data_IF_747857419992
#
_entry.id   IF_747857419992
#
_cell.length_a   1.000
_cell.length_b   1.000
_cell.length_c   1.000
_cell.angle_alpha   90.00
_cell.angle_beta   90.00
_cell.angle_gamma   90.00
#
_symmetry.space_group_name_H-M   'P 1'
#
loop_
_entity.id
_entity.type
_entity.pdbx_description
1 polymer ?
#
# COMPACT_ATOMS: atom_id res chain seq x y z
N UNK A 1 -0.69 14.82 14.99
CA UNK A 1 -0.10 13.59 15.03
C UNK A 1 -1.75 13.05 14.48
N UNK A 2 -1.51 12.23 13.51
CA UNK A 2 -2.88 11.45 13.09
C UNK A 2 -2.85 10.28 14.10
N UNK A 3 -3.82 10.09 14.85
CA UNK A 3 -4.25 8.85 15.99
C UNK A 3 -5.16 8.09 15.32
N UNK A 4 -6.44 8.26 14.41
CA UNK A 4 -7.84 7.55 13.64
C UNK A 4 -7.82 8.93 12.86
N UNK A 5 -8.58 7.79 11.87
CA UNK A 5 -8.84 8.17 10.20
C UNK A 5 -9.65 9.85 10.67
N UNK A 6 -10.36 9.96 11.95
CA UNK A 6 -11.06 11.16 11.99
C UNK A 6 -10.32 12.60 12.00
N UNK A 7 -9.05 12.22 12.42
CA UNK A 7 -7.35 13.47 12.46
C UNK A 7 -7.62 13.66 11.11
N UNK A 8 -7.88 12.93 10.00
CA UNK A 8 -7.44 12.67 8.66
C UNK A 8 -7.95 14.12 7.74
N UNK A 9 -9.15 14.88 8.45
CA UNK A 9 -9.61 16.12 8.26
C UNK A 9 -9.04 17.24 8.63
N UNK A 10 -7.65 17.08 9.22
CA UNK A 10 -6.28 18.30 9.40
C UNK A 10 -5.46 18.23 8.40
N UNK A 11 -5.66 17.53 7.48
CA UNK A 11 -4.55 17.06 6.69
C UNK A 11 -4.71 17.04 5.34
N UNK A 12 -3.58 17.21 4.20
CA UNK A 12 -3.89 17.34 3.02
C UNK A 12 -2.96 15.97 2.62
N UNK A 13 -3.88 15.16 1.67
CA UNK A 13 -3.05 13.65 1.44
C UNK A 13 -3.33 13.85 -0.39
N UNK A 14 -2.11 13.41 -0.96
CA UNK A 14 -2.24 13.10 -2.96
C UNK A 14 -2.43 11.79 -3.11
N UNK A 15 -3.25 11.86 -4.32
CA UNK A 15 -3.88 10.65 -5.03
C UNK A 15 -3.49 10.38 -6.50
N UNK A 16 -3.11 9.40 -6.77
CA UNK A 16 -3.44 9.33 -7.97
C UNK A 16 -5.15 9.29 -8.81
N UNK A 17 -5.21 10.34 -9.95
CA UNK A 17 -7.05 10.26 -10.14
C UNK A 17 -7.03 8.87 -10.94
N UNK A 18 -8.71 8.90 -10.77
CA UNK A 18 -9.33 7.45 -10.77
C UNK A 18 -8.84 6.18 -10.24
N UNK A 19 -8.35 6.50 -8.88
CA UNK A 19 -7.33 5.10 -8.41
C UNK A 19 -8.95 5.24 -7.15
N UNK A 20 -8.60 3.80 -6.64
CA UNK A 20 -9.04 3.43 -5.49
C UNK A 20 -9.53 4.06 -4.32
N UNK A 21 -8.15 4.48 -4.30
CA UNK A 21 -8.19 5.70 -3.10
C UNK A 21 -9.42 6.79 -3.17
N UNK A 22 -9.67 7.42 -4.06
CA UNK A 22 -10.54 8.27 -4.08
C UNK A 22 -11.79 7.80 -3.50
N UNK A 23 -12.96 6.72 -3.72
CA UNK A 23 -13.84 5.93 -3.06
C UNK A 23 -13.71 5.77 -1.25
N UNK A 24 -12.00 5.23 -1.06
CA UNK A 24 -11.89 5.04 0.40
C UNK A 24 -11.81 6.23 0.92
N UNK A 25 -10.93 7.43 0.29
CA UNK A 25 -11.07 8.60 0.84
C UNK A 25 -12.37 9.24 0.90
N UNK A 26 -13.29 9.05 -0.13
CA UNK A 26 -14.37 9.94 0.00
C UNK A 26 -15.33 8.87 1.49
N UNK A 27 -15.30 7.75 1.39
CA UNK A 27 -16.38 6.94 2.51
C UNK A 27 -15.96 7.06 3.81
N UNK A 28 -14.58 7.81 3.96
CA UNK A 28 -13.94 8.24 5.25
C UNK A 28 -14.44 9.99 5.48
N UNK A 29 -15.16 10.05 4.60
CA UNK A 29 -16.09 11.62 4.98
C UNK A 29 -14.98 12.85 4.04
N UNK A 30 -13.62 12.66 3.28
CA UNK A 30 -13.18 13.25 3.07
C UNK A 30 -13.61 13.97 1.53
N UNK A 31 -13.10 15.12 1.55
CA UNK A 31 -13.30 15.74 0.53
C UNK A 31 -12.50 16.18 -0.76
N UNK A 32 -12.20 15.94 -2.02
CA UNK A 32 -11.63 16.53 -3.04
C UNK A 32 -11.58 17.95 -3.18
N UNK A 33 -9.92 18.11 -3.20
CA UNK A 33 -9.83 19.46 -3.49
C UNK A 33 -9.51 20.49 -1.99
N UNK A 34 -10.23 19.86 -1.16
CA UNK A 34 -9.89 20.14 0.63
C UNK A 34 -9.05 19.07 1.44
N UNK A 35 -9.19 18.06 1.51
CA UNK A 35 -8.72 17.25 2.77
C UNK A 35 -7.76 15.83 1.73
N UNK A 36 -8.15 15.81 -0.10
CA UNK A 36 -7.37 15.00 -0.37
C UNK A 36 -7.31 15.74 -1.74
N UNK A 37 -6.18 15.67 -2.58
CA UNK A 37 -6.09 16.46 -4.36
C UNK A 37 -5.50 15.39 -5.43
N UNK A 38 -6.50 15.38 -6.34
CA UNK A 38 -5.99 14.49 -7.45
C UNK A 38 -5.16 14.73 -8.56
N UNK A 39 -4.30 14.04 -8.48
CA UNK A 39 -3.13 14.18 -9.72
C UNK A 39 -2.93 13.17 -10.97
N UNK A 40 -3.05 13.57 -12.18
CA UNK A 40 -3.09 13.09 -13.48
C UNK A 40 -1.60 12.53 -13.78
N UNK A 41 -0.42 12.89 -13.41
CA UNK A 41 0.60 12.22 -13.61
C UNK A 41 1.41 11.56 -12.68
N UNK A 42 1.91 10.78 -13.47
CA UNK A 42 2.71 9.78 -12.67
C UNK A 42 3.60 9.88 -11.46
N UNK A 43 3.76 9.64 -9.91
CA UNK A 43 4.30 9.81 -8.81
C UNK A 43 4.09 11.70 -8.82
N UNK A 44 3.46 12.58 -9.16
CA UNK A 44 2.84 13.66 -9.22
C UNK A 44 2.55 14.09 -7.51
N UNK A 45 1.86 13.76 -7.14
CA UNK A 45 1.72 13.28 -5.55
C UNK A 45 2.45 12.77 -4.61
N UNK A 46 3.18 11.95 -4.85
CA UNK A 46 4.74 11.80 -4.24
C UNK A 46 6.04 12.40 -4.08
N UNK A 47 5.74 13.62 -5.38
CA UNK A 47 6.68 14.21 -5.99
C UNK A 47 5.65 16.03 -4.75
N UNK A 48 4.71 16.09 -5.05
CA UNK A 48 4.35 16.84 -3.88
C UNK A 48 4.00 17.19 -2.79
N UNK A 49 3.92 15.56 -1.83
CA UNK A 49 4.22 15.31 -0.85
C UNK A 49 6.04 15.78 -0.22
N UNK A 50 7.23 14.84 -1.56
CA UNK A 50 8.50 15.26 -1.16
C UNK A 50 8.84 16.87 -1.17
N UNK A 51 8.15 17.63 -1.78
CA UNK A 51 7.93 18.96 -1.25
C UNK A 51 6.93 20.13 -0.53
N UNK A 52 6.86 19.32 0.39
CA UNK A 52 6.14 19.58 1.81
C UNK A 52 5.09 20.11 1.19
N UNK A 53 4.29 19.92 0.27
CA UNK A 53 2.87 20.91 -0.28
C UNK A 53 1.65 19.76 -0.38
N UNK A 54 2.53 18.55 0.54
CA UNK A 54 0.88 17.79 1.13
C UNK A 54 1.29 17.16 2.48
N UNK A 55 0.77 16.91 3.39
CA UNK A 55 0.85 16.39 4.33
C UNK A 55 1.13 15.02 4.60
N UNK A 56 0.39 14.10 3.82
CA UNK A 56 0.25 12.93 3.71
C UNK A 56 0.61 12.22 2.67
N UNK A 57 1.03 10.83 2.18
CA UNK A 57 1.43 10.27 1.06
C UNK A 57 0.37 8.81 1.62
N UNK A 58 0.13 7.93 0.47
CA UNK A 58 -0.66 6.82 0.65
C UNK A 58 0.59 5.76 -0.06
N UNK A 59 0.94 4.81 0.62
CA UNK A 59 2.04 4.51 -0.02
C UNK A 59 1.81 2.39 0.33
N UNK A 60 2.22 1.39 -0.53
CA UNK A 60 2.01 0.16 -0.05
C UNK A 60 3.42 -0.67 0.45
N UNK A 61 3.65 -0.83 1.55
CA UNK A 61 4.96 -1.32 2.41
C UNK A 61 5.83 -2.50 1.07
N UNK A 62 5.04 -2.89 0.15
CA UNK A 62 5.46 -3.37 -0.80
C UNK A 62 6.59 -2.74 -2.16
N UNK A 63 5.88 -1.75 -2.17
CA UNK A 63 6.32 -0.59 -3.25
C UNK A 63 6.83 0.89 -3.04
N UNK A 64 6.69 0.87 -1.25
CA UNK A 64 6.92 2.21 -0.71
C UNK A 64 8.30 2.59 -0.76
N UNK A 65 9.80 2.02 -0.99
CA UNK A 65 10.86 2.50 -1.44
C UNK A 65 11.20 2.88 -2.84
N UNK A 66 10.55 2.06 -3.66
CA UNK A 66 10.29 2.27 -5.24
C UNK A 66 10.06 3.58 -5.49
N UNK A 67 8.88 3.63 -4.75
CA UNK A 67 7.52 4.93 -4.61
C UNK A 67 8.64 6.47 -4.09
N UNK A 68 9.82 6.27 -3.23
CA UNK A 68 10.45 7.40 -2.85
C UNK A 68 11.63 7.76 -3.32
N UNK A 69 12.18 6.74 -4.14
CA UNK A 69 13.47 6.77 -5.02
C UNK A 69 13.08 7.45 -5.90
N UNK A 70 11.74 7.52 -6.53
CA UNK A 70 11.08 8.58 -7.99
C UNK A 70 11.36 9.97 -7.36
N UNK A 71 11.49 10.74 -5.97
CA UNK A 71 11.54 11.56 -5.49
C UNK A 71 12.90 11.84 -4.53
N UNK A 72 13.45 10.95 -5.09
CA UNK A 72 14.96 11.17 -4.21
C UNK A 72 14.62 11.20 -2.64
N UNK A 73 13.31 10.21 -2.20
CA UNK A 73 13.44 10.06 -0.66
C UNK A 73 13.56 8.62 -0.48
N UNK A 74 13.70 8.61 0.88
CA UNK A 74 13.85 6.62 1.04
C UNK A 74 13.17 6.64 2.35
N UNK A 75 12.93 5.27 2.65
CA UNK A 75 11.96 5.27 3.68
C UNK A 75 12.29 5.47 4.82
N UNK A 76 13.72 5.44 5.55
CA UNK A 76 13.87 6.72 6.74
C UNK A 76 13.23 8.26 6.68
N UNK A 77 12.98 8.37 5.36
CA UNK A 77 12.61 10.10 5.19
C UNK A 77 11.14 9.97 5.81
N UNK A 78 10.15 8.88 6.21
CA UNK A 78 8.50 8.66 6.10
C UNK A 78 8.20 7.71 7.33
N UNK A 79 7.31 7.85 8.06
CA UNK A 79 6.99 7.52 8.62
C UNK A 79 5.30 6.82 8.65
N UNK A 80 5.16 5.47 9.07
CA UNK A 80 3.45 5.52 8.90
C UNK A 80 2.73 6.01 9.97
N UNK A 81 1.82 6.67 9.63
CA UNK A 81 0.77 7.30 10.83
C UNK A 81 -0.84 6.82 10.86
N UNK A 82 -1.12 5.86 9.57
CA UNK A 82 -2.25 5.59 9.81
C UNK A 82 -2.06 3.96 8.85
N UNK A 83 -3.20 2.88 9.20
CA UNK A 83 -3.18 2.28 8.15
C UNK A 83 -4.62 2.05 7.63
N UNK A 84 -4.86 2.08 6.15
CA UNK A 84 -5.89 1.81 5.38
C UNK A 84 -7.04 1.04 5.38
N UNK A 85 -7.76 0.52 6.68
CA UNK A 85 -8.43 -0.74 6.69
C UNK A 85 -9.61 -0.67 5.57
N UNK A 86 -9.69 -1.18 4.60
CA UNK A 86 -10.71 -1.16 3.74
C UNK A 86 -10.70 -2.41 2.58
N UNK A 87 -11.78 -3.02 2.95
CA UNK A 87 -12.08 -4.29 1.84
C UNK A 87 -11.54 -4.40 0.51
N UNK A 88 -11.63 -2.86 0.06
CA UNK A 88 -11.37 -2.77 -1.62
C UNK A 88 -9.76 -2.63 -1.89
N UNK A 89 -9.28 -2.56 -0.51
CA UNK A 89 -7.66 -2.91 -0.80
C UNK A 89 -6.87 -3.83 -0.24
N UNK A 90 -8.20 -4.93 -0.33
CA UNK A 90 -7.96 -6.66 0.17
C UNK A 90 -6.53 -7.55 -0.73
N UNK A 91 -5.86 -6.58 -1.26
CA UNK A 91 -4.25 -7.12 -2.21
C UNK A 91 -4.23 -7.16 -3.16
N UNK A 92 -3.31 -7.83 -3.74
CA UNK A 92 -3.11 -8.19 -5.32
C UNK A 92 -3.82 -9.47 -6.06
N UNK A 93 -4.12 -9.55 -6.54
CA UNK A 93 -4.38 -10.99 -7.27
C UNK A 93 -3.83 -11.66 -8.65
N UNK A 94 -3.62 -12.47 -9.49
CA UNK A 94 -3.61 -12.78 -10.55
C UNK A 94 -4.59 -12.61 -11.42
N UNK A 95 -4.36 -11.53 -12.11
CA UNK A 95 -5.46 -11.53 -13.23
C UNK A 95 -5.14 -12.85 -14.53
N UNK A 96 -6.05 -13.69 -14.69
CA UNK A 96 -6.16 -14.61 -15.64
C UNK A 96 -7.22 -14.06 -16.54
N UNK A 97 -7.14 -14.39 -17.96
CA UNK A 97 -7.99 -14.63 -19.31
C UNK A 97 -9.15 -15.43 -18.78
N UNK A 98 -10.14 -14.88 -19.32
CA UNK A 98 -12.04 -15.89 -18.97
C UNK A 98 -11.66 -17.41 -19.32
N UNK A 99 -11.18 -16.97 -20.80
CA UNK A 99 -11.09 -18.11 -21.82
C UNK A 99 -9.53 -19.65 -21.13
N UNK A 100 -8.71 -18.88 -20.30
CA UNK A 100 -7.78 -20.02 -19.70
C UNK A 100 -8.19 -20.88 -18.79
N UNK A 101 -8.05 -22.44 -19.21
CA UNK A 101 -8.26 -23.32 -18.92
C UNK A 101 -8.65 -24.18 -17.23
N UNK A 102 -9.48 -23.97 -16.93
CA UNK A 102 -9.62 -24.43 -15.46
C UNK A 102 -8.12 -25.70 -14.95
N UNK A 103 -7.59 -26.50 -15.91
CA UNK A 103 -6.76 -26.95 -15.41
C UNK A 103 -5.54 -26.13 -15.28
N UNK A 104 -5.51 -25.11 -16.19
CA UNK A 104 -4.24 -24.11 -15.97
C UNK A 104 -4.13 -23.09 -14.52
N UNK A 105 -5.90 -23.21 -14.46
CA UNK A 105 -6.13 -21.93 -13.15
C UNK A 105 -5.71 -23.06 -12.17
N UNK A 106 -6.02 -24.36 -12.03
CA UNK A 106 -5.83 -25.26 -10.99
C UNK A 106 -4.37 -25.61 -10.43
N UNK A 107 -3.26 -25.52 -11.83
CA UNK A 107 -2.16 -26.01 -11.48
C UNK A 107 -1.60 -24.48 -11.21
N UNK A 108 -1.98 -23.09 -11.74
CA UNK A 108 -1.51 -21.85 -11.09
C UNK A 108 -1.75 -21.77 -9.77
N UNK A 109 -2.96 -22.03 -8.97
CA UNK A 109 -3.42 -21.74 -7.44
C UNK A 109 -2.40 -23.10 -6.93
N UNK A 110 -2.30 -24.46 -7.55
CA UNK A 110 -1.27 -25.23 -6.24
C UNK A 110 0.45 -24.88 -6.70
N UNK A 111 0.40 -24.65 -7.64
CA UNK A 111 2.06 -23.63 -7.84
C UNK A 111 2.51 -22.43 -6.65
N UNK A 112 1.17 -21.85 -6.32
CA UNK A 112 1.07 -20.46 -5.73
C UNK A 112 1.10 -21.05 -3.88
N UNK A 113 0.18 -22.01 -3.74
CA UNK A 113 0.14 -22.39 -2.63
C UNK A 113 1.32 -23.55 -1.68
N UNK A 114 1.67 -23.72 -3.31
CA UNK A 114 3.47 -24.81 -2.48
C UNK A 114 4.65 -24.00 -2.55
N UNK A 115 4.21 -22.81 -3.14
CA UNK A 115 5.68 -21.79 -2.80
C UNK A 115 5.14 -21.01 -0.98
N UNK A 116 3.91 -20.77 -1.06
CA UNK A 116 3.44 -20.36 0.40
C UNK A 116 3.78 -21.09 1.21
N UNK A 117 3.83 -22.96 1.30
CA UNK A 117 3.89 -23.96 1.86
C UNK A 117 5.68 -24.01 2.39
N UNK A 118 6.04 -23.66 1.27
CA UNK A 118 7.94 -23.74 1.30
C UNK A 118 8.54 -23.26 1.93
N UNK A 119 7.89 -21.85 2.33
CA UNK A 119 8.56 -20.31 2.49
C UNK A 119 9.18 -19.80 1.12
N UNK A 120 9.30 -20.19 -0.13
CA UNK A 120 9.75 -19.17 -1.33
C UNK A 120 8.87 -17.87 -1.53
N UNK A 121 7.90 -17.84 -1.60
CA UNK A 121 7.21 -16.80 -1.52
C UNK A 121 7.95 -15.36 -0.39
N UNK A 122 8.21 -15.83 0.54
CA UNK A 122 8.89 -15.08 1.46
C UNK A 122 10.04 -14.52 1.31
N UNK A 123 10.81 -15.32 0.47
CA UNK A 123 12.62 -15.03 -0.06
C UNK A 123 12.14 -14.18 -1.52
N UNK A 124 11.46 -14.35 -2.09
CA UNK A 124 10.90 -13.69 -3.66
C UNK A 124 10.66 -12.31 -2.49
N UNK A 125 9.80 -11.96 -1.83
CA UNK A 125 9.40 -11.16 -1.21
C UNK A 125 10.60 -10.13 -0.57
N UNK A 126 11.28 -10.71 -0.27
CA UNK A 126 13.26 -10.29 1.08
C UNK A 126 13.62 -9.84 -0.37
N UNK A 127 14.07 -10.56 -0.96
CA UNK A 127 14.36 -9.85 -2.83
C UNK A 127 14.14 -8.68 -3.39
N UNK A 128 13.36 -8.37 -3.15
CA UNK A 128 12.41 -7.40 -4.26
C UNK A 128 12.19 -6.07 -2.81
N UNK A 129 11.83 -6.16 -1.69
CA UNK A 129 11.05 -5.34 -0.60
C UNK A 129 12.31 -4.64 0.37
N UNK A 130 12.95 -3.89 0.14
CA UNK A 130 13.21 -3.40 0.86
C UNK A 130 12.64 -2.60 2.15
N UNK A 131 13.16 -3.29 3.49
CA UNK A 131 12.56 -3.20 4.94
C UNK A 131 13.16 -1.87 5.36
N UNK A 132 12.06 -0.94 5.93
CA UNK A 132 13.35 0.06 6.63
C UNK A 132 13.50 0.08 8.11
N UNK A 133 14.67 0.43 8.46
CA UNK A 133 15.48 0.26 9.61
C UNK A 133 14.08 0.19 11.02
N UNK A 134 13.81 -0.28 11.77
CA UNK A 134 12.42 -0.64 12.58
C UNK A 134 13.38 0.24 13.96
N UNK A 135 14.35 -0.12 14.35
CA UNK A 135 14.96 1.26 15.40
C UNK A 135 14.99 2.59 15.31
N UNK A 136 14.53 2.95 14.42
CA UNK A 136 14.63 4.50 13.53
C UNK A 136 12.95 4.83 14.05
N UNK A 137 11.94 3.95 13.89
CA UNK A 137 10.51 4.24 14.03
C UNK A 137 10.53 4.60 15.57
N UNK A 138 9.63 5.56 15.87
CA UNK A 138 8.16 5.53 17.06
C UNK A 138 8.04 4.27 17.39
N UNK A 139 8.11 4.21 18.91
CA UNK A 139 7.43 3.02 19.59
C UNK A 139 6.16 2.42 19.05
N UNK A 140 5.61 4.24 18.48
CA UNK A 140 3.92 3.15 18.36
C UNK A 140 3.69 3.81 16.65
N UNK A 141 5.05 3.03 15.79
CA UNK A 141 4.76 3.15 14.17
C UNK A 141 3.93 1.67 14.35
N UNK A 142 2.78 1.58 13.08
CA UNK A 142 2.16 0.79 12.96
C UNK A 142 2.81 -0.13 11.94
N UNK A 143 3.24 -1.46 12.89
CA UNK A 143 4.42 -2.60 12.31
C UNK A 143 3.57 -3.39 11.34
N UNK A 144 2.07 -3.08 11.28
CA UNK A 144 1.48 -3.67 9.82
C UNK A 144 1.86 -2.92 8.38
N UNK A 145 2.21 -1.37 8.44
CA UNK A 145 2.19 -1.06 7.61
C UNK A 145 3.77 -1.17 6.96
N UNK A 146 4.53 -1.73 7.58
CA UNK A 146 5.99 -1.93 7.68
C UNK A 146 6.65 -3.33 6.48
N UNK A 147 5.90 -4.15 7.22
CA UNK A 147 6.33 -5.72 6.26
C UNK A 147 5.24 -6.05 5.63
N UNK A 148 4.15 -5.42 4.89
CA UNK A 148 3.47 -6.27 3.90
C UNK A 148 2.81 -7.55 4.20
N UNK A 149 2.59 -7.70 5.41
CA UNK A 149 1.94 -8.73 6.37
C UNK A 149 0.35 -8.66 5.53
N UNK A 150 0.01 -9.01 4.46
CA UNK A 150 -1.07 -9.31 3.84
C UNK A 150 -2.36 -10.01 4.85
N UNK A 151 -2.95 -9.39 4.71
CA UNK A 151 -4.40 -10.12 5.59
C UNK A 151 -4.63 -11.23 4.45
N UNK A 152 -3.88 -12.51 4.50
CA UNK A 152 -4.20 -13.94 3.94
C UNK A 152 -4.84 -14.25 5.63
N UNK A 153 -6.12 -14.51 5.68
CA UNK A 153 -6.71 -15.45 6.43
C UNK A 153 -6.60 -16.70 5.02
N UNK A 154 -6.26 -17.86 6.02
CA UNK A 154 -6.93 -18.77 5.13
C UNK A 154 -7.93 -19.32 4.57
N UNK A 155 -8.49 -19.17 3.37
CA UNK A 155 -9.39 -19.03 3.46
C UNK A 155 -10.24 -20.45 3.97
N UNK A 156 -11.23 -20.42 4.43
CA UNK A 156 -11.69 -21.02 5.65
C UNK A 156 -12.52 -22.29 5.06
N UNK A 157 -12.02 -23.72 4.80
CA UNK A 157 -12.73 -25.00 4.26
C UNK A 157 -13.72 -24.93 4.23
#
# INVERSE_FOLDING_TARGET
>A
MVKNSEDLSNYTVGIPRGDIYQDVLHDLGLTEGKEYITFSNKHEDTFMFAQQKLDLMIGSSLTLSFQLEQVGLTPDDVMPVLELNDDALGGNYLAINKNTSPETIKALQVAFDSMLADGSYGHIIEHYVQKPDLSKLPERALIRCLNGSTNITPASN
#
